data_IF_908800507521
#
_entry.id   IF_908800507521
#
_cell.length_a   1.000
_cell.length_b   1.000
_cell.length_c   1.000
_cell.angle_alpha   90.00
_cell.angle_beta   90.00
_cell.angle_gamma   90.00
#
_symmetry.space_group_name_H-M   'P 1'
#
loop_
_entity.id
_entity.type
_entity.pdbx_description
1 polymer ?
#
# COMPACT_ATOMS: atom_id res chain seq x y z
N UNK A 1 9.32 -6.84 7.04
CA UNK A 1 8.57 -7.25 5.62
C UNK A 1 7.42 -5.86 6.06
N UNK A 2 7.31 -5.02 4.74
CA UNK A 2 6.63 -3.53 4.35
C UNK A 2 5.81 -4.16 3.75
N UNK A 3 4.63 -3.28 3.94
CA UNK A 3 3.05 -3.23 2.80
C UNK A 3 2.83 -2.04 2.77
N UNK A 4 2.32 -1.06 1.83
CA UNK A 4 1.54 -0.06 1.90
C UNK A 4 0.96 0.23 0.49
N UNK A 5 -0.66 1.34 0.52
CA UNK A 5 -1.03 1.42 -0.43
C UNK A 5 -1.44 2.99 -0.46
N UNK A 6 -2.04 3.10 -1.54
CA UNK A 6 -2.54 5.08 -1.61
C UNK A 6 -3.83 4.69 -2.72
N UNK A 7 -4.81 5.75 -1.70
CA UNK A 7 -6.10 6.38 -2.76
C UNK A 7 -5.95 7.62 -2.84
N UNK A 8 -5.95 8.11 -4.38
CA UNK A 8 -6.29 9.23 -4.64
C UNK A 8 -8.04 9.40 -4.82
N UNK A 9 -8.28 10.44 -3.51
CA UNK A 9 -9.72 10.61 -3.42
C UNK A 9 -10.52 11.48 -4.44
N UNK A 10 -9.80 12.07 -5.46
CA UNK A 10 -10.40 12.56 -6.81
C UNK A 10 -10.47 11.81 -7.73
N UNK A 11 -9.41 11.57 -7.94
CA UNK A 11 -9.45 10.35 -8.94
C UNK A 11 -10.53 9.25 -8.75
N UNK A 12 -10.57 8.92 -7.43
CA UNK A 12 -11.62 7.69 -7.24
C UNK A 12 -12.77 7.76 -7.44
N UNK A 13 -13.39 9.38 -6.41
CA UNK A 13 -14.74 9.74 -6.89
C UNK A 13 -15.26 9.78 -8.50
N UNK A 14 -14.31 10.10 -9.14
CA UNK A 14 -14.40 10.54 -10.78
C UNK A 14 -14.50 9.04 -11.63
N UNK A 15 -13.70 8.08 -11.34
CA UNK A 15 -13.49 7.25 -12.32
C UNK A 15 -13.85 5.58 -11.36
N UNK A 16 -14.57 5.36 -10.05
CA UNK A 16 -14.54 4.48 -9.80
C UNK A 16 -15.88 4.19 -9.30
N UNK A 17 -16.89 3.49 -9.78
CA UNK A 17 -18.01 3.42 -9.46
C UNK A 17 -18.01 2.07 -8.24
N UNK A 18 -18.18 2.52 -7.16
CA UNK A 18 -17.99 1.56 -5.69
C UNK A 18 -19.54 1.26 -5.75
N UNK A 19 -20.31 1.55 -5.92
CA UNK A 19 -21.45 1.26 -5.95
C UNK A 19 -22.19 0.45 -7.04
N UNK A 20 -21.89 -0.14 -7.94
CA UNK A 20 -22.38 -0.96 -8.63
C UNK A 20 -22.59 -2.26 -8.02
N UNK A 21 -23.68 -3.09 -9.00
CA UNK A 21 -24.18 -3.83 -8.27
C UNK A 21 -23.42 -5.18 -8.20
N UNK A 22 -22.92 -5.78 -6.99
CA UNK A 22 -22.21 -6.61 -6.57
C UNK A 22 -20.51 -6.54 -6.35
N UNK A 23 -20.36 -5.06 -6.24
CA UNK A 23 -18.72 -4.82 -5.96
C UNK A 23 -18.48 -4.76 -4.57
N UNK A 24 -19.61 -4.54 -4.10
CA UNK A 24 -19.09 -4.43 -2.21
C UNK A 24 -18.99 -5.92 -2.04
N UNK A 25 -19.62 -6.87 -2.36
CA UNK A 25 -19.86 -8.25 -1.94
C UNK A 25 -18.67 -9.30 -2.56
N UNK A 26 -18.12 -8.66 -3.24
CA UNK A 26 -16.53 -9.18 -4.03
C UNK A 26 -15.53 -8.73 -3.22
N UNK A 27 -15.39 -7.80 -2.49
CA UNK A 27 -14.41 -7.14 -1.84
C UNK A 27 -14.74 -7.32 -0.35
N UNK A 28 -15.80 -7.33 0.51
CA UNK A 28 -16.07 -7.46 1.58
C UNK A 28 -16.82 -8.05 2.04
N UNK A 29 -16.64 -9.03 3.05
CA UNK A 29 -17.53 -9.96 4.19
C UNK A 29 -18.83 -8.77 4.79
N UNK A 30 -20.05 -9.97 5.49
CA UNK A 30 -20.82 -9.04 5.68
C UNK A 30 -20.47 -8.70 6.93
N UNK A 31 -19.44 -8.64 8.11
CA UNK A 31 -19.25 -7.57 9.22
C UNK A 31 -18.68 -6.71 8.75
N UNK A 32 -18.05 -6.59 7.39
CA UNK A 32 -17.10 -5.78 6.71
C UNK A 32 -18.18 -4.37 6.23
N UNK A 33 -19.40 -4.85 5.63
CA UNK A 33 -20.14 -4.54 4.95
C UNK A 33 -21.46 -3.78 5.79
N UNK A 34 -21.52 -4.20 7.07
CA UNK A 34 -22.05 -3.80 8.08
C UNK A 34 -21.35 -2.47 8.79
N UNK A 35 -19.96 -2.53 8.58
CA UNK A 35 -18.78 -1.03 9.23
C UNK A 35 -19.24 -0.50 8.04
N UNK A 36 -19.06 -0.72 6.50
CA UNK A 36 -19.53 0.31 5.95
C UNK A 36 -21.00 1.12 5.89
N UNK A 37 -21.70 0.75 6.61
CA UNK A 37 -23.26 1.07 6.24
C UNK A 37 -23.53 2.47 7.49
N UNK A 38 -22.61 2.51 8.44
CA UNK A 38 -22.61 2.71 9.77
C UNK A 38 -22.40 4.30 9.69
N UNK A 39 -20.90 4.62 8.82
CA UNK A 39 -20.39 5.93 8.99
C UNK A 39 -21.08 7.05 7.77
N UNK A 40 -21.44 8.26 8.56
CA UNK A 40 -21.52 9.62 7.67
C UNK A 40 -20.86 9.17 6.14
N UNK A 41 -19.82 8.81 5.97
CA UNK A 41 -19.09 8.91 4.89
C UNK A 41 -18.18 7.18 4.74
N UNK A 42 -19.48 7.08 3.93
CA UNK A 42 -19.42 5.24 4.06
C UNK A 42 -18.04 5.03 2.34
N UNK A 43 -18.21 6.12 2.07
CA UNK A 43 -16.69 6.80 0.63
C UNK A 43 -15.51 6.17 1.42
N UNK A 44 -15.23 6.79 2.32
CA UNK A 44 -13.90 7.66 2.99
C UNK A 44 -13.94 5.81 3.46
N UNK A 45 -14.43 5.24 4.34
CA UNK A 45 -14.66 4.09 5.05
C UNK A 45 -14.48 2.71 4.08
N UNK A 46 -15.22 2.81 2.97
CA UNK A 46 -15.04 1.58 1.51
C UNK A 46 -13.34 1.41 1.11
N UNK A 47 -12.66 2.96 1.35
CA UNK A 47 -11.55 2.84 0.19
C UNK A 47 -10.53 3.09 1.52
N UNK A 48 -10.53 3.20 2.21
CA UNK A 48 -9.56 2.91 3.55
C UNK A 48 -9.41 1.34 3.80
N UNK A 49 -10.92 0.86 4.03
CA UNK A 49 -10.80 -0.84 4.24
C UNK A 49 -10.10 -1.67 2.93
N UNK A 50 -10.14 -0.79 1.85
CA UNK A 50 -9.63 -1.93 0.73
C UNK A 50 -7.83 -1.57 0.31
N UNK A 51 -7.52 -0.06 0.78
CA UNK A 51 -6.39 0.24 0.86
C UNK A 51 -5.54 -0.47 2.07
N UNK A 52 -6.20 -0.92 3.34
CA UNK A 52 -5.81 -1.93 4.21
C UNK A 52 -5.45 -3.11 3.95
N UNK A 53 -6.22 -3.57 3.28
CA UNK A 53 -6.27 -5.05 2.38
C UNK A 53 -5.18 -5.34 1.33
N UNK A 54 -5.41 -4.18 0.37
CA UNK A 54 -4.10 -3.78 -0.19
C UNK A 54 -2.45 -3.58 0.00
N UNK A 55 -2.85 -3.10 1.05
CA UNK A 55 -1.23 -2.86 1.98
C UNK A 55 -0.92 -4.13 2.49
N UNK A 56 -1.57 -4.89 3.65
CA UNK A 56 -1.39 -6.05 3.65
C UNK A 56 -1.64 -7.30 2.79
N UNK A 57 -1.95 -7.48 1.54
CA UNK A 57 -1.79 -8.73 0.84
C UNK A 57 -0.83 -8.31 0.01
N UNK A 58 0.75 -7.35 -0.10
CA UNK A 58 1.62 -6.70 -0.63
C UNK A 58 2.56 -6.99 0.71
N UNK A 59 2.44 -6.92 1.70
CA UNK A 59 3.33 -7.71 2.61
C UNK A 59 2.99 -9.04 3.23
N UNK A 60 1.69 -9.65 3.16
CA UNK A 60 1.79 -11.20 3.15
C UNK A 60 2.44 -11.94 1.99
N UNK A 61 2.13 -11.52 0.86
CA UNK A 61 2.66 -12.15 -0.52
C UNK A 61 4.39 -11.90 -0.21
N UNK A 62 4.80 -10.54 0.41
CA UNK A 62 6.43 -10.65 0.48
C UNK A 62 6.81 -12.58 1.45
N UNK A 63 5.93 -12.64 2.64
CA UNK A 63 6.01 -13.70 3.65
C UNK A 63 5.92 -15.34 3.13
N UNK A 64 4.84 -15.18 2.51
CA UNK A 64 4.65 -16.94 1.74
C UNK A 64 4.90 -17.05 -0.10
N UNK A 65 5.87 -15.51 -0.38
CA UNK A 65 6.29 -16.12 -1.52
C UNK A 65 4.84 -16.67 -2.54
N UNK A 66 3.69 -16.22 -1.87
CA UNK A 66 2.39 -16.58 -3.11
C UNK A 66 1.91 -15.32 -3.86
N UNK A 67 1.33 -15.34 -4.93
CA UNK A 67 0.61 -14.25 -5.92
C UNK A 67 -0.94 -14.45 -5.78
N UNK A 68 -1.27 -14.31 -4.85
CA UNK A 68 -2.99 -14.69 -4.74
C UNK A 68 -3.39 -13.51 -3.84
N UNK A 69 -4.27 -12.80 -4.86
CA UNK A 69 -5.21 -11.76 -4.37
C UNK A 69 -6.36 -12.25 -4.63
N UNK A 70 -7.25 -12.44 -3.20
CA UNK A 70 -8.83 -12.33 -2.63
C UNK A 70 -9.23 -11.29 -1.95
N UNK A 71 -10.03 -10.51 -1.83
CA UNK A 71 -9.90 -9.27 -0.73
C UNK A 71 -11.09 -10.21 -0.05
N UNK A 72 -11.83 -11.13 -0.39
CA UNK A 72 -12.56 -11.81 0.94
C UNK A 72 -11.75 -12.38 1.72
N UNK A 73 -10.71 -13.16 1.63
CA UNK A 73 -9.83 -13.78 2.20
C UNK A 73 -9.06 -13.28 3.21
N UNK A 74 -9.26 -11.78 3.19
CA UNK A 74 -8.86 -10.29 4.30
C UNK A 74 -9.43 -10.08 5.12
N UNK A 75 -9.94 -10.66 6.02
CA UNK A 75 -10.62 -9.80 6.93
C UNK A 75 -10.56 -8.55 7.79
N UNK A 76 -11.16 -7.64 8.11
CA UNK A 76 -10.44 -6.01 7.90
C UNK A 76 -11.46 -6.11 8.74
N UNK A 77 -10.68 -5.20 9.64
CA UNK A 77 -11.35 -4.07 10.84
C UNK A 77 -10.90 -2.94 11.66
N UNK A 78 -11.48 -1.85 11.31
CA UNK A 78 -11.36 -1.02 11.82
C UNK A 78 -10.91 -0.34 13.16
N UNK A 79 -9.67 -0.45 13.98
CA UNK A 79 -9.71 0.10 15.55
C UNK A 79 -10.09 1.05 16.06
N UNK A 80 -9.64 2.22 15.60
CA UNK A 80 -9.60 3.76 15.54
C UNK A 80 -9.53 4.49 14.34
N UNK A 81 -9.51 5.70 14.47
CA UNK A 81 -9.90 6.65 13.32
C UNK A 81 -8.20 6.62 12.14
N UNK A 82 -6.82 6.07 13.17
CA UNK A 82 -5.59 5.72 12.26
C UNK A 82 -5.56 4.02 12.07
N UNK A 83 -6.05 3.30 13.10
CA UNK A 83 -5.39 2.27 13.22
C UNK A 83 -6.30 1.06 12.87
N UNK A 84 -5.93 -0.38 12.07
CA UNK A 84 -6.53 -1.11 11.73
C UNK A 84 -6.24 -2.54 12.10
N UNK A 85 -6.70 -3.81 11.70
CA UNK A 85 -5.88 -4.96 11.78
C UNK A 85 -6.89 -5.58 10.55
N UNK A 86 -6.09 -6.29 10.07
CA UNK A 86 -6.13 -7.62 8.67
C UNK A 86 -6.02 -8.76 9.06
N UNK A 87 -6.66 -9.65 9.30
CA UNK A 87 -6.55 -10.76 9.08
C UNK A 87 -6.46 -12.02 8.21
N UNK A 88 -5.75 -12.21 7.64
CA UNK A 88 -5.04 -13.26 6.63
C UNK A 88 -4.73 -14.64 7.03
N UNK A 89 -4.88 -15.82 6.80
CA UNK A 89 -4.51 -17.15 7.00
C UNK A 89 -4.42 -17.18 8.43
N UNK A 90 -4.76 -16.61 9.63
CA UNK A 90 -4.98 -16.56 10.73
C UNK A 90 -3.94 -15.64 11.50
N UNK A 91 -3.36 -15.09 11.02
CA UNK A 91 -2.29 -14.00 10.72
C UNK A 91 -3.32 -12.63 10.87
N UNK A 92 -2.60 -12.20 12.10
CA UNK A 92 -3.01 -10.55 12.28
C UNK A 92 -2.05 -9.64 11.79
N UNK A 93 -2.48 -8.68 10.72
CA UNK A 93 -1.55 -7.53 10.56
C UNK A 93 -2.12 -6.04 11.11
N UNK A 94 -1.46 -5.44 11.76
CA UNK A 94 -1.63 -4.39 12.44
C UNK A 94 -1.47 -3.37 10.88
N UNK A 95 -2.44 -2.52 10.85
CA UNK A 95 -2.42 -0.85 9.83
C UNK A 95 -2.77 0.21 10.55
N UNK A 96 -1.93 1.29 9.52
CA UNK A 96 -1.92 2.73 10.26
C UNK A 96 -2.22 3.46 8.75
N UNK A 97 -3.07 4.23 9.20
CA UNK A 97 -4.07 5.11 7.97
C UNK A 97 -3.72 5.89 8.25
N UNK A 98 -3.06 7.16 7.26
CA UNK A 98 -3.11 8.50 7.38
C UNK A 98 -4.02 8.77 6.14
N UNK A 99 -4.87 10.04 6.54
CA UNK A 99 -6.58 10.65 5.85
C UNK A 99 -5.38 12.21 5.21
N UNK A 100 -5.59 12.39 4.32
CA UNK A 100 -5.68 14.01 3.83
C UNK A 100 -6.77 14.37 3.00
N UNK A 101 -7.02 15.78 2.74
CA UNK A 101 -8.42 15.78 2.06
C UNK A 101 -8.16 15.16 0.34
N UNK A 102 -6.96 14.92 -0.41
CA UNK A 102 -6.30 14.99 -1.16
C UNK A 102 -6.40 12.84 -1.30
N UNK A 103 -5.56 12.10 -0.38
CA UNK A 103 -5.43 10.94 -0.35
C UNK A 103 -5.59 9.69 0.91
N UNK A 104 -6.05 8.72 0.70
CA UNK A 104 -5.78 8.26 1.84
C UNK A 104 -4.62 6.99 1.35
N UNK A 105 -3.50 7.00 2.52
CA UNK A 105 -2.56 6.24 2.44
C UNK A 105 -2.59 4.91 3.83
N UNK A 106 -2.26 4.18 3.78
CA UNK A 106 -2.09 2.92 4.62
C UNK A 106 -0.96 2.07 4.58
N UNK A 107 -0.31 2.02 5.88
CA UNK A 107 0.96 1.41 5.89
C UNK A 107 0.49 0.20 7.40
N UNK A 108 1.40 -1.23 6.88
CA UNK A 108 2.03 -2.35 7.60
C UNK A 108 3.27 -3.00 7.50
N UNK A 109 3.29 -3.23 8.91
CA UNK A 109 4.79 -3.74 9.21
C UNK A 109 4.34 -5.18 9.87
N UNK A 110 5.61 -5.87 9.62
CA UNK A 110 5.54 -7.22 10.14
C UNK A 110 6.04 -6.95 12.23
N UNK A 111 6.37 -6.30 11.96
CA UNK A 111 7.40 -5.64 13.15
C UNK A 111 7.24 -4.53 13.55
N UNK A 112 7.05 -4.32 15.00
CA UNK A 112 6.82 -2.64 15.55
C UNK A 112 7.84 -2.13 15.63
N UNK A 113 8.97 -2.80 15.66
CA UNK A 113 9.99 -2.84 16.04
C UNK A 113 11.17 -1.68 14.76
N UNK A 114 10.32 -2.33 13.79
CA UNK A 114 11.06 -1.56 12.53
C UNK A 114 10.98 -0.21 12.02
N UNK A 115 11.75 0.49 12.09
CA UNK A 115 11.53 2.06 11.35
C UNK A 115 11.46 2.08 10.34
N UNK A 116 10.37 2.97 9.77
CA UNK A 116 9.69 3.04 8.43
C UNK A 116 9.66 4.69 7.69
N UNK A 117 10.50 4.42 6.85
CA UNK A 117 10.40 5.84 6.50
C UNK A 117 9.17 5.81 5.43
N UNK A 118 8.05 6.44 4.87
CA UNK A 118 7.07 6.70 4.47
C UNK A 118 7.47 8.18 3.45
N UNK A 119 7.44 7.98 1.90
CA UNK A 119 6.90 9.29 1.25
C UNK A 119 6.47 9.30 0.01
N UNK A 120 5.46 10.03 0.34
CA UNK A 120 4.12 10.44 -0.47
C UNK A 120 4.60 11.72 -1.85
N UNK A 121 4.54 11.86 -2.95
CA UNK A 121 4.78 12.44 -3.85
C UNK A 121 3.66 12.57 -4.76
N UNK A 122 3.39 13.32 -5.28
CA UNK A 122 1.92 14.42 -6.54
C UNK A 122 3.40 14.23 -7.90
N UNK A 123 2.92 12.93 -8.81
CA UNK A 123 3.42 12.84 -9.88
C UNK A 123 2.39 13.19 -11.05
N UNK A 124 3.05 13.84 -12.41
CA UNK A 124 2.19 13.76 -13.22
C UNK A 124 1.95 12.72 -13.90
N UNK A 125 0.85 12.45 -14.68
CA UNK A 125 0.08 11.00 -14.70
C UNK A 125 0.36 10.61 -15.77
N UNK A 126 1.38 11.22 -16.72
CA UNK A 126 1.73 10.99 -17.85
C UNK A 126 3.69 10.63 -17.73
N UNK A 127 4.44 10.71 -16.51
CA UNK A 127 5.96 10.34 -16.06
C UNK A 127 5.67 9.17 -15.67
N UNK A 128 5.38 7.92 -16.57
CA UNK A 128 5.36 6.52 -15.71
C UNK A 128 6.98 6.39 -15.04
N UNK A 129 7.56 6.62 -16.34
CA UNK A 129 8.93 5.90 -16.43
C UNK A 129 9.79 6.77 -15.35
N UNK A 130 9.45 7.77 -14.73
CA UNK A 130 9.80 8.37 -13.87
C UNK A 130 9.98 8.29 -12.38
N UNK A 131 9.11 7.28 -12.05
CA UNK A 131 8.47 6.65 -10.83
C UNK A 131 9.54 6.04 -10.10
N UNK A 132 10.31 5.17 -10.86
CA UNK A 132 11.76 4.74 -10.10
C UNK A 132 12.41 5.51 -9.83
N UNK A 133 13.10 6.84 -10.63
CA UNK A 133 14.08 7.66 -10.64
C UNK A 133 13.63 8.41 -9.63
N UNK A 134 12.39 8.90 -9.42
CA UNK A 134 11.96 9.64 -7.98
C UNK A 134 12.32 9.16 -6.92
N UNK A 135 12.67 7.46 -6.75
CA UNK A 135 11.98 6.08 -5.97
C UNK A 135 13.58 6.39 -5.41
N UNK A 136 14.58 6.12 -6.38
CA UNK A 136 16.06 6.00 -6.32
C UNK A 136 16.64 7.41 -6.09
N UNK A 137 16.40 7.89 -6.50
CA UNK A 137 17.29 9.73 -6.12
C UNK A 137 16.74 9.68 -4.74
N UNK A 138 15.12 9.68 -4.02
CA UNK A 138 15.18 9.82 -2.83
C UNK A 138 15.61 8.66 -1.46
N UNK A 139 16.28 7.46 -2.18
CA UNK A 139 16.40 6.72 -1.48
C UNK A 139 17.96 6.70 -1.49
N UNK A 140 18.79 7.29 -2.56
CA UNK A 140 20.37 7.17 -2.57
C UNK A 140 20.68 8.09 -1.99
N UNK A 141 19.66 9.52 -1.82
CA UNK A 141 19.85 10.94 -0.66
C UNK A 141 20.24 10.27 0.34
N UNK A 142 19.07 9.62 0.78
CA UNK A 142 18.93 9.15 2.20
C UNK A 142 20.31 7.92 2.88
N UNK A 143 20.15 7.09 1.84
CA UNK A 143 21.29 6.14 2.16
C UNK A 143 23.11 6.84 1.64
N UNK A 144 23.17 7.77 1.03
CA UNK A 144 24.17 8.13 0.50
C UNK A 144 25.06 7.63 -0.21
N UNK A 145 24.29 6.64 -1.28
CA UNK A 145 24.33 5.72 -2.28
C UNK A 145 24.89 6.83 -3.54
N UNK A 146 25.72 5.95 -4.41
CA UNK A 146 26.08 6.76 -5.85
C UNK A 146 25.00 6.05 -6.83
N UNK A 147 24.54 6.80 -7.49
CA UNK A 147 22.33 6.82 -8.19
C UNK A 147 23.01 5.80 -9.34
N UNK A 148 23.94 6.09 -9.40
CA UNK A 148 24.49 5.34 -11.21
C UNK A 148 24.58 3.68 -10.46
N UNK A 149 25.16 3.72 -9.17
CA UNK A 149 25.67 2.09 -9.10
C UNK A 149 23.95 1.37 -8.31
N UNK A 150 22.87 2.21 -8.31
CA UNK A 150 21.88 1.97 -8.02
C UNK A 150 20.53 1.06 -9.06
N UNK A 151 20.13 0.16 -8.92
CA UNK A 151 18.53 0.00 -9.39
C UNK A 151 17.69 -0.85 -8.83
N UNK A 152 16.36 -0.60 -9.23
CA UNK A 152 15.49 -0.72 -8.60
C UNK A 152 14.39 -1.48 -9.70
N UNK A 153 14.07 -2.98 -9.79
CA UNK A 153 14.02 -4.36 -10.26
C UNK A 153 12.45 -4.63 -9.28
N UNK A 154 11.61 -5.41 -10.44
CA UNK A 154 10.94 -6.41 -10.10
C UNK A 154 10.76 -7.51 -10.15
N UNK A 155 10.88 -8.56 -8.97
CA UNK A 155 11.38 -10.07 -8.93
C UNK A 155 10.21 -10.86 -9.67
N UNK A 156 10.03 -11.89 -9.85
CA UNK A 156 9.25 -13.03 -10.36
C UNK A 156 7.88 -12.27 -9.94
N UNK A 157 7.48 -12.33 -8.76
CA UNK A 157 6.26 -11.97 -8.26
C UNK A 157 5.95 -10.35 -8.12
N UNK A 158 6.32 -9.57 -8.88
CA UNK A 158 6.23 -8.13 -8.75
C UNK A 158 6.72 -7.47 -7.90
N UNK A 159 7.57 -7.81 -6.93
CA UNK A 159 7.94 -7.84 -5.54
C UNK A 159 9.29 -6.42 -5.66
N UNK A 160 8.95 -5.25 -5.60
CA UNK A 160 9.81 -4.26 -5.71
C UNK A 160 11.44 -4.69 -4.73
N UNK A 161 12.33 -4.78 -5.67
CA UNK A 161 13.79 -4.99 -5.03
C UNK A 161 15.01 -3.81 -5.09
N UNK A 162 15.60 -3.67 -4.55
CA UNK A 162 17.09 -2.43 -5.24
C UNK A 162 18.16 -3.02 -4.51
N UNK A 163 18.78 -2.71 -5.55
CA UNK A 163 20.07 -3.09 -5.90
C UNK A 163 21.13 -1.98 -5.57
N UNK A 164 22.29 -2.59 -4.99
CA UNK A 164 23.55 -1.83 -5.08
C UNK A 164 24.63 -2.37 -5.71
N UNK A 165 25.71 -1.67 -6.43
CA UNK A 165 26.98 -2.11 -6.46
C UNK A 165 26.62 -3.67 -6.87
N UNK A 166 25.51 -4.18 -8.33
CA UNK A 166 24.90 -5.39 -8.52
C UNK A 166 24.25 -6.12 -7.63
N UNK A 167 24.44 -6.37 -6.29
CA UNK A 167 23.86 -6.59 -4.95
C UNK A 167 23.01 -6.40 -4.66
N UNK A 168 21.74 -7.67 -4.26
CA UNK A 168 20.84 -7.16 -4.24
C UNK A 168 20.61 -6.42 -1.87
N UNK A 169 20.30 -5.03 -2.10
CA UNK A 169 20.20 -4.56 -0.57
C UNK A 169 19.33 -5.61 0.34
N UNK A 170 19.79 -4.83 1.62
CA UNK A 170 18.65 -5.68 2.55
C UNK A 170 17.58 -4.50 2.57
N UNK A 171 17.81 -3.43 2.16
CA UNK A 171 16.83 -2.17 2.06
C UNK A 171 15.62 -3.24 1.73
N UNK A 172 14.04 -3.25 2.73
CA UNK A 172 12.79 -3.67 2.18
C UNK A 172 11.89 -2.18 1.83
N UNK A 173 11.44 -2.68 0.44
CA UNK A 173 10.44 -1.24 -0.28
C UNK A 173 9.43 -1.94 -0.52
N UNK A 174 8.38 -1.09 -0.43
CA UNK A 174 6.74 -1.40 -0.74
C UNK A 174 6.57 -0.13 -2.03
N UNK A 175 5.88 -0.27 -2.46
CA UNK A 175 5.73 0.64 -3.79
C UNK A 175 4.11 0.53 -4.16
N UNK A 176 3.31 1.66 -4.32
CA UNK A 176 1.64 1.78 -4.19
C UNK A 176 1.82 3.76 -5.40
N UNK A 177 1.41 2.91 -6.35
CA UNK A 177 0.45 4.24 -7.17
C UNK A 177 -0.91 4.49 -7.28
N UNK A 178 -1.85 5.59 -7.15
CA UNK A 178 -2.93 5.38 -7.46
C UNK A 178 -3.21 7.16 -8.01
N UNK A 179 -3.74 7.15 -9.32
CA UNK A 179 -4.26 8.66 -9.64
C UNK A 179 -2.82 9.55 -9.94
N UNK A 180 -2.27 10.42 -9.35
CA UNK A 180 -1.64 11.76 -9.29
C UNK A 180 -0.64 11.34 -8.54
N UNK A 181 -0.65 10.20 -7.58
CA UNK A 181 0.16 9.99 -6.08
C UNK A 181 1.02 8.65 -6.60
N UNK A 182 1.96 8.79 -6.14
CA UNK A 182 3.01 8.02 -5.90
C UNK A 182 3.53 7.72 -4.71
N UNK A 183 3.31 6.73 -3.86
CA UNK A 183 3.89 6.31 -2.36
C UNK A 183 4.70 5.32 -2.23
N UNK A 184 5.67 5.34 -1.55
CA UNK A 184 6.32 4.48 -0.85
C UNK A 184 7.03 4.50 0.11
N UNK A 185 7.70 3.09 0.90
CA UNK A 185 8.23 2.98 2.03
C UNK A 185 8.63 2.32 2.21
N UNK A 186 9.78 2.48 2.79
CA UNK A 186 11.00 1.34 3.21
C UNK A 186 11.51 1.20 4.36
N UNK A 187 12.57 0.71 4.85
CA UNK A 187 13.00 0.23 6.15
C UNK A 187 14.44 -0.76 5.70
N UNK A 188 15.26 -0.44 6.42
CA UNK A 188 16.41 -0.84 6.76
C UNK A 188 16.48 -1.90 7.81
#
# INVERSE_FOLDING_TARGET
>A
VIGNDIIDIEYTRRHTDWKRRGWIDKVFDEKEQESITIPSDSFLTVWRMWSMKEAVYKLHMRSTQERSFNPLSLSCRMLDDEMGVVEVDRVKYFTQTNFTNDYIFTSTVDSRKMKVDHHIKSIDAFNFESRYDIILDTMCNYQEWDKSKCRLVKNDLGIPEIYFNDKKSIVMISITHHGKYLGFSYCC
#
